data_IF_106848475595
#
_entry.id   IF_106848475595
#
_cell.length_a   1.000
_cell.length_b   1.000
_cell.length_c   1.000
_cell.angle_alpha   90.00
_cell.angle_beta   90.00
_cell.angle_gamma   90.00
#
_symmetry.space_group_name_H-M   'P 1'
#
loop_
_entity.id
_entity.type
_entity.pdbx_description
1 polymer ?
#
# COMPACT_ATOMS: atom_id res chain seq x y z
N UNK A 1 47.56 -18.80 -16.56
CA UNK A 1 46.31 -19.27 -15.58
C UNK A 1 46.19 -18.86 -14.47
N UNK A 2 45.06 -18.23 -13.44
CA UNK A 2 43.91 -18.55 -13.79
C UNK A 2 42.50 -17.26 -13.96
N UNK A 3 41.50 -17.04 -14.55
CA UNK A 3 40.70 -16.34 -14.55
C UNK A 3 39.29 -16.65 -13.63
N UNK A 4 38.37 -16.24 -12.70
CA UNK A 4 37.38 -16.84 -12.62
C UNK A 4 36.82 -15.14 -11.84
N UNK A 5 36.72 -14.20 -11.71
CA UNK A 5 34.80 -14.19 -11.98
C UNK A 5 34.16 -13.32 -10.95
N UNK A 6 33.53 -11.79 -10.84
CA UNK A 6 33.49 -11.53 -10.00
C UNK A 6 31.67 -12.07 -9.91
N UNK A 7 31.52 -12.31 -8.35
CA UNK A 7 30.81 -12.97 -7.78
C UNK A 7 28.73 -11.35 -8.85
N UNK A 8 28.38 -11.95 -9.80
CA UNK A 8 27.19 -11.92 -10.44
C UNK A 8 26.38 -11.13 -9.29
N UNK A 9 25.93 -9.77 -9.20
CA UNK A 9 24.90 -9.12 -8.74
C UNK A 9 23.48 -9.64 -9.82
N UNK A 10 23.23 -10.65 -9.60
CA UNK A 10 21.69 -10.81 -10.26
C UNK A 10 20.22 -9.82 -9.44
N UNK A 11 20.18 -8.71 -10.58
CA UNK A 11 18.67 -8.08 -9.09
C UNK A 11 17.64 -8.88 -9.73
N UNK A 12 17.23 -9.41 -10.54
CA UNK A 12 16.15 -9.63 -11.40
C UNK A 12 16.20 -11.26 -11.83
N UNK A 13 15.58 -11.73 -11.24
CA UNK A 13 15.08 -13.59 -11.54
C UNK A 13 13.87 -14.05 -10.37
N UNK A 14 12.58 -14.12 -10.40
CA UNK A 14 11.73 -14.52 -10.39
C UNK A 14 10.90 -14.13 -9.24
N UNK A 15 10.21 -13.16 -8.95
CA UNK A 15 9.17 -12.83 -7.99
C UNK A 15 9.15 -11.40 -7.96
N UNK A 16 7.72 -10.94 -8.03
CA UNK A 16 6.61 -10.85 -9.11
C UNK A 16 5.63 -12.20 -8.67
N UNK A 17 5.72 -11.99 -7.47
CA UNK A 17 4.90 -12.03 -6.11
C UNK A 17 4.44 -10.66 -5.60
N UNK A 18 3.58 -10.40 -6.38
CA UNK A 18 3.15 -8.97 -5.39
C UNK A 18 3.15 -9.13 -3.95
N UNK A 19 4.37 -8.68 -3.10
CA UNK A 19 4.16 -9.02 -1.80
C UNK A 19 2.67 -8.07 -1.29
N UNK A 20 2.03 -8.53 -1.52
CA UNK A 20 0.66 -8.50 -0.37
C UNK A 20 1.35 -8.15 0.82
N UNK A 21 1.79 -7.71 1.52
CA UNK A 21 2.47 -7.44 2.78
C UNK A 21 1.43 -8.65 3.52
N UNK A 22 1.53 -9.46 4.65
CA UNK A 22 0.28 -10.41 5.32
C UNK A 22 -0.28 -9.09 5.89
N UNK A 23 -1.57 -9.19 5.71
CA UNK A 23 -2.34 -8.20 6.75
C UNK A 23 -2.12 -8.21 8.17
N UNK A 24 -1.21 -7.20 8.41
CA UNK A 24 -0.59 -6.86 9.70
C UNK A 24 -1.67 -7.60 11.38
N UNK A 25 -1.37 -8.43 12.02
CA UNK A 25 -2.02 -8.80 12.71
C UNK A 25 -2.88 -7.90 13.67
N UNK A 26 -4.37 -7.91 13.68
CA UNK A 26 -4.90 -6.28 14.38
C UNK A 26 -4.37 -6.59 15.69
N UNK A 27 -3.47 -5.40 15.33
CA UNK A 27 -3.38 -4.96 17.16
C UNK A 27 -4.32 -5.38 18.22
N UNK A 28 -4.60 -6.10 19.04
CA UNK A 28 -5.57 -5.95 19.79
C UNK A 28 -5.11 -4.62 20.52
N UNK A 29 -6.32 -3.58 20.13
CA UNK A 29 -5.96 -2.61 21.08
C UNK A 29 -6.96 -2.88 22.89
N UNK A 30 -5.87 -3.00 23.88
CA UNK A 30 -6.20 -2.83 25.50
C UNK A 30 -6.67 -2.10 25.71
N UNK A 31 -7.64 -2.21 26.60
CA UNK A 31 -9.40 -1.04 26.88
C UNK A 31 -8.48 0.42 27.41
N UNK A 32 -7.28 0.44 27.65
CA UNK A 32 -6.73 1.89 27.25
C UNK A 32 -6.14 2.19 25.49
N UNK A 33 -7.54 2.54 24.82
CA UNK A 33 -7.76 2.48 23.87
C UNK A 33 -7.02 4.46 23.44
N UNK A 34 -6.09 4.73 22.89
CA UNK A 34 -5.71 6.10 22.69
C UNK A 34 -6.47 6.55 21.80
N UNK A 35 -7.48 7.29 21.86
CA UNK A 35 -8.43 7.51 20.82
C UNK A 35 -8.05 8.23 19.48
N UNK A 36 -6.62 9.08 19.90
CA UNK A 36 -5.75 9.12 18.34
C UNK A 36 -5.65 7.95 17.63
N UNK A 37 -5.29 6.91 17.99
CA UNK A 37 -5.22 5.38 17.38
C UNK A 37 -6.72 5.00 16.64
N UNK A 38 -7.56 5.40 17.16
CA UNK A 38 -9.19 4.64 16.89
C UNK A 38 -9.40 6.03 15.76
N UNK A 39 -9.11 7.04 15.59
CA UNK A 39 -9.44 8.41 15.10
C UNK A 39 -8.51 7.92 13.85
N UNK A 40 -7.47 7.76 14.08
CA UNK A 40 -6.30 7.08 12.63
C UNK A 40 -7.02 6.56 11.92
N UNK A 41 -7.65 5.39 12.53
CA UNK A 41 -7.78 4.16 11.49
C UNK A 41 -8.82 4.40 11.24
N UNK A 42 -10.00 4.97 11.78
CA UNK A 42 -11.58 5.40 11.06
C UNK A 42 -11.29 6.26 9.87
N UNK A 43 -10.13 6.89 9.90
CA UNK A 43 -9.57 7.88 8.97
C UNK A 43 -9.02 7.23 7.67
N UNK A 44 -8.27 6.08 8.03
CA UNK A 44 -7.59 5.35 6.96
C UNK A 44 -8.50 4.39 6.01
N UNK A 45 -9.65 4.03 7.07
CA UNK A 45 -10.79 3.27 6.97
C UNK A 45 -11.61 3.99 5.40
N UNK A 46 -11.69 5.23 6.15
CA UNK A 46 -12.86 6.13 4.99
C UNK A 46 -11.77 6.27 3.78
N UNK A 47 -10.40 6.29 3.79
CA UNK A 47 -9.56 6.65 2.82
C UNK A 47 -9.73 5.57 1.61
N UNK A 48 -9.85 4.40 2.53
CA UNK A 48 -9.49 3.07 1.52
C UNK A 48 -10.84 2.50 0.83
N UNK A 49 -12.01 3.48 1.28
CA UNK A 49 -13.21 3.10 0.62
C UNK A 49 -13.33 4.65 -0.68
N UNK A 50 -12.37 5.06 -0.76
CA UNK A 50 -12.45 6.58 -1.48
C UNK A 50 -13.54 7.30 -0.63
N UNK A 51 -13.76 7.44 0.50
CA UNK A 51 -14.91 8.33 1.13
C UNK A 51 -14.08 9.73 1.19
N UNK A 52 -14.76 10.89 0.70
CA UNK A 52 -14.50 12.59 1.03
C UNK A 52 -14.22 12.24 2.63
N UNK A 53 -12.93 12.63 2.77
CA UNK A 53 -12.58 12.91 4.41
C UNK A 53 -12.28 14.83 4.17
N UNK A 54 -13.17 14.87 4.89
CA UNK A 54 -12.58 16.59 5.94
C UNK A 54 -12.02 16.17 6.97
N UNK A 55 -10.50 16.81 6.40
CA UNK A 55 -9.57 17.23 7.36
C UNK A 55 -9.06 18.38 7.23
N UNK A 56 -8.43 18.65 8.38
CA UNK A 56 -7.55 19.92 8.44
C UNK A 56 -5.87 19.51 8.20
N UNK A 57 -5.69 18.18 8.44
CA UNK A 57 -4.30 17.92 8.60
C UNK A 57 -3.82 17.79 7.19
N UNK A 58 -2.72 18.10 6.80
CA UNK A 58 -2.32 18.37 5.81
C UNK A 58 -1.44 16.53 5.43
N UNK A 59 -1.04 16.00 6.20
CA UNK A 59 -0.81 14.43 6.05
C UNK A 59 -2.19 13.60 5.22
N UNK A 60 -3.11 14.00 5.63
CA UNK A 60 -5.06 13.68 4.82
C UNK A 60 -4.53 14.11 3.45
N UNK A 61 -4.26 15.21 3.22
CA UNK A 61 -4.94 15.80 2.37
C UNK A 61 -4.13 15.10 1.19
N UNK A 62 -2.26 14.82 1.70
CA UNK A 62 -1.61 14.14 0.41
C UNK A 62 -1.44 13.37 0.52
N UNK A 63 -2.41 11.77 1.43
CA UNK A 63 -3.03 11.06 0.91
C UNK A 63 -4.01 10.72 0.35
N UNK A 64 -4.87 11.44 0.00
CA UNK A 64 -6.27 11.66 0.01
C UNK A 64 -5.64 12.26 -2.02
N UNK A 65 -4.83 12.95 -2.04
CA UNK A 65 -4.20 13.21 -3.52
C UNK A 65 -3.56 12.28 -4.31
N UNK A 66 -2.54 11.17 -3.30
CA UNK A 66 -1.46 10.17 -3.77
C UNK A 66 -2.79 8.82 -4.07
N UNK A 67 -3.92 8.87 -3.17
CA UNK A 67 -4.81 7.35 -3.54
C UNK A 67 -5.45 7.73 -5.46
N UNK A 68 -5.95 9.28 -5.15
CA UNK A 68 -6.39 9.54 -6.71
C UNK A 68 -5.15 10.00 -7.32
N UNK A 69 -4.15 9.86 -7.41
CA UNK A 69 -2.83 9.47 -8.61
C UNK A 69 -2.50 8.41 -8.86
N UNK A 70 -2.82 7.22 -7.55
CA UNK A 70 -2.57 6.04 -8.24
C UNK A 70 -4.16 5.57 -8.46
N UNK A 71 -5.21 5.86 -8.47
CA UNK A 71 -6.59 5.35 -9.46
C UNK A 71 -6.36 6.26 -10.64
N UNK A 72 -5.84 7.06 -11.22
CA UNK A 72 -5.72 7.04 -12.49
C UNK A 72 -4.15 6.63 -12.89
N UNK A 73 -3.26 6.45 -12.77
CA UNK A 73 -1.63 5.55 -13.22
C UNK A 73 -2.25 4.17 -13.52
N UNK A 74 -3.60 3.20 -12.66
CA UNK A 74 -3.45 2.44 -12.75
C UNK A 74 -5.23 2.50 -13.36
N UNK A 75 -5.17 2.29 -14.85
CA UNK A 75 -6.46 2.34 -15.37
C UNK A 75 -6.95 0.52 -15.20
N UNK A 76 -7.83 0.56 -14.99
CA UNK A 76 -8.73 -0.82 -14.48
C UNK A 76 -8.42 -1.65 -15.83
N UNK A 77 -7.42 -2.64 -15.81
CA UNK A 77 -7.37 -3.47 -16.69
C UNK A 77 -8.20 -4.68 -16.95
N UNK A 78 -9.69 -4.26 -17.82
CA UNK A 78 -10.52 -5.59 -18.01
C UNK A 78 -9.50 -6.69 -18.59
N UNK A 79 -9.32 -7.37 -17.42
CA UNK A 79 -9.28 -8.60 -18.23
C UNK A 79 -10.42 -9.05 -18.97
N UNK A 80 -10.41 -9.08 -20.03
CA UNK A 80 -11.10 -9.95 -21.00
C UNK A 80 -10.44 -11.42 -21.10
N UNK A 81 -11.22 -12.50 -20.80
CA UNK A 81 -10.64 -13.56 -20.44
C UNK A 81 -11.05 -13.40 -22.39
N UNK A 82 -9.54 -14.25 -22.91
CA UNK A 82 -9.87 -14.72 -24.79
C UNK A 82 -10.11 -15.88 -24.64
N UNK A 83 -11.62 -15.91 -25.52
CA UNK A 83 -12.21 -17.45 -26.14
C UNK A 83 -11.24 -18.06 -26.41
#
# INVERSE_FOLDING_TARGET
MERVSPGRWDPLAGALMTAVHPRRPVRRYGPEEDRGVAETDSLLDALSRREPVASSDVAVGLLAALIGDVDQRCPSVSVTPST
#
